data_IF_492004025030
#
_entry.id   IF_492004025030
#
_cell.length_a   1.000
_cell.length_b   1.000
_cell.length_c   1.000
_cell.angle_alpha   90.00
_cell.angle_beta   90.00
_cell.angle_gamma   90.00
#
_symmetry.space_group_name_H-M   'P 1'
#
loop_
_entity.id
_entity.type
_entity.pdbx_description
1 polymer ?
#
# COMPACT_ATOMS: atom_id res chain seq x y z
N UNK A 1 11.08 5.17 29.78
CA UNK A 1 11.96 4.88 28.62
C UNK A 1 10.88 5.07 27.61
N UNK A 2 11.06 6.22 27.27
CA UNK A 2 10.08 6.77 26.45
C UNK A 2 10.43 6.50 25.14
N UNK A 3 9.40 5.57 24.09
CA UNK A 3 9.14 5.11 22.86
C UNK A 3 8.94 6.36 22.43
N UNK A 4 9.10 6.77 21.50
CA UNK A 4 9.39 7.71 20.88
C UNK A 4 8.72 7.33 19.51
N UNK A 5 7.37 7.75 19.36
CA UNK A 5 6.52 7.83 18.73
C UNK A 5 6.09 6.37 18.00
N UNK A 6 4.52 5.57 18.03
CA UNK A 6 4.04 4.78 16.98
C UNK A 6 4.07 5.37 15.93
N UNK A 7 4.56 6.51 15.79
CA UNK A 7 4.32 7.31 14.08
C UNK A 7 5.96 7.69 13.54
N UNK A 8 7.19 7.14 14.12
CA UNK A 8 8.15 6.68 13.39
C UNK A 8 8.28 5.99 12.87
N UNK A 9 8.18 5.86 11.52
CA UNK A 9 8.04 3.78 10.57
C UNK A 9 9.81 3.56 11.15
N UNK A 10 9.78 1.90 11.64
CA UNK A 10 10.94 1.25 12.18
C UNK A 10 11.43 0.77 10.69
N UNK A 11 12.62 1.87 10.65
CA UNK A 11 13.20 1.19 9.58
C UNK A 11 14.37 -0.09 9.93
N UNK A 12 14.98 -1.11 8.64
CA UNK A 12 15.30 -1.80 8.96
C UNK A 12 16.78 -1.78 9.52
N UNK A 13 17.56 -0.78 9.53
CA UNK A 13 18.64 -0.06 9.67
C UNK A 13 18.77 0.33 11.11
N UNK A 14 17.68 0.73 11.45
CA UNK A 14 17.34 0.84 12.86
C UNK A 14 17.67 -0.59 13.46
N UNK A 15 16.27 -1.71 13.64
CA UNK A 15 16.09 -2.94 13.90
C UNK A 15 18.13 -3.66 13.92
N UNK A 16 18.80 -3.33 12.88
CA UNK A 16 20.40 -3.67 12.79
C UNK A 16 21.38 -2.89 13.79
N UNK A 17 21.12 -2.01 13.93
CA UNK A 17 21.38 -1.07 15.07
C UNK A 17 21.70 -1.28 16.34
N UNK A 18 20.28 -2.31 16.87
CA UNK A 18 19.72 -1.92 17.93
C UNK A 18 20.70 -2.87 18.76
N UNK A 19 21.49 -2.06 20.10
CA UNK A 19 21.92 -2.85 20.93
C UNK A 19 21.38 -3.14 22.30
N UNK A 20 21.49 -4.26 22.95
CA UNK A 20 20.97 -4.90 23.98
C UNK A 20 22.00 -4.67 25.07
N UNK A 21 21.61 -4.72 26.49
CA UNK A 21 22.79 -4.31 27.60
C UNK A 21 22.56 -6.14 27.96
N UNK A 22 23.87 -6.39 28.08
CA UNK A 22 23.73 -8.08 28.78
C UNK A 22 23.71 -7.44 30.43
N UNK A 23 23.12 -9.05 30.50
CA UNK A 23 22.77 -9.57 31.91
C UNK A 23 22.69 -11.24 32.44
N UNK A 24 23.02 -11.45 33.56
CA UNK A 24 23.83 -12.77 33.84
C UNK A 24 22.55 -13.72 34.31
N UNK A 25 21.43 -13.31 33.39
CA UNK A 25 20.19 -14.42 33.27
C UNK A 25 19.73 -13.80 31.87
N UNK A 26 20.35 -12.95 31.05
CA UNK A 26 20.21 -12.93 29.28
C UNK A 26 20.20 -14.20 28.38
N UNK A 27 19.28 -13.71 27.65
CA UNK A 27 19.54 -14.42 26.43
C UNK A 27 21.10 -14.63 25.91
N UNK A 28 21.30 -15.40 24.68
CA UNK A 28 23.31 -14.98 24.15
C UNK A 28 22.73 -13.85 22.92
N UNK A 29 23.65 -12.47 23.56
CA UNK A 29 23.90 -11.70 22.33
C UNK A 29 24.05 -12.49 20.84
N UNK A 30 24.79 -13.43 20.56
CA UNK A 30 24.52 -13.54 19.37
C UNK A 30 23.60 -14.21 18.57
N UNK A 31 22.40 -14.86 19.27
CA UNK A 31 21.27 -15.44 18.86
C UNK A 31 19.86 -14.29 18.68
N UNK A 32 20.62 -13.31 19.58
CA UNK A 32 19.38 -12.11 19.52
C UNK A 32 20.02 -11.24 18.16
N UNK A 33 21.34 -11.10 17.79
CA UNK A 33 21.39 -10.25 16.53
C UNK A 33 21.23 -11.06 15.66
N UNK A 34 21.42 -12.77 15.44
CA UNK A 34 21.03 -13.39 14.43
C UNK A 34 19.70 -13.07 13.62
N UNK A 35 18.65 -13.01 15.26
CA UNK A 35 17.23 -12.97 14.79
C UNK A 35 16.91 -11.64 14.17
N UNK A 36 17.33 -10.11 15.06
CA UNK A 36 17.33 -9.12 14.68
C UNK A 36 17.49 -8.92 13.44
N UNK A 37 18.77 -9.77 12.62
CA UNK A 37 19.36 -9.59 11.45
C UNK A 37 18.39 -10.44 10.46
N UNK A 38 17.11 -11.24 10.43
CA UNK A 38 16.43 -11.35 9.89
C UNK A 38 15.21 -10.74 9.86
N UNK A 39 14.51 -10.32 11.05
CA UNK A 39 13.81 -9.06 11.41
C UNK A 39 13.97 -8.36 10.35
N UNK A 40 15.05 -7.53 10.69
CA UNK A 40 15.57 -6.26 9.53
C UNK A 40 15.60 -6.70 7.96
N UNK A 41 15.67 -7.67 7.46
CA UNK A 41 15.67 -8.30 6.37
C UNK A 41 14.22 -8.82 5.74
N UNK A 42 12.96 -9.19 6.89
CA UNK A 42 11.95 -9.17 6.47
C UNK A 42 10.93 -7.88 6.57
N UNK A 43 11.77 -6.80 7.35
CA UNK A 43 11.20 -5.44 7.54
C UNK A 43 11.29 -4.79 5.78
N UNK A 44 12.98 -4.87 5.18
CA UNK A 44 13.51 -4.57 4.11
C UNK A 44 12.45 -5.10 3.04
N UNK A 45 11.82 -6.60 3.02
CA UNK A 45 10.34 -6.42 2.07
C UNK A 45 9.20 -6.16 2.14
N UNK A 46 8.84 -6.07 3.07
CA UNK A 46 7.71 -5.71 3.46
C UNK A 46 7.66 -4.19 2.99
N UNK A 47 8.70 -3.57 3.31
CA UNK A 47 9.12 -2.00 2.65
C UNK A 47 8.84 -1.93 1.12
N UNK A 48 9.52 -2.94 0.34
CA UNK A 48 9.44 -3.03 -0.85
C UNK A 48 7.97 -3.54 -1.29
N UNK A 49 8.12 -4.58 -1.08
CA UNK A 49 6.45 -4.93 -1.55
C UNK A 49 5.16 -3.95 -0.73
N UNK A 50 5.23 -3.16 -0.31
CA UNK A 50 4.38 -1.74 -0.09
C UNK A 50 4.70 -0.51 -0.70
N UNK A 51 6.34 -0.65 -1.21
CA UNK A 51 6.27 0.56 -2.18
C UNK A 51 5.58 0.18 -3.95
N UNK A 52 5.97 -1.08 -3.78
CA UNK A 52 5.45 -1.68 -4.91
C UNK A 52 4.11 -1.78 -5.37
N UNK A 53 3.09 -1.70 -4.27
CA UNK A 53 1.73 -2.10 -4.29
C UNK A 53 0.94 -0.33 -4.56
N UNK A 54 1.87 0.46 -3.68
CA UNK A 54 1.76 1.78 -4.14
C UNK A 54 1.99 2.18 -5.64
N UNK A 55 2.84 1.76 -5.96
CA UNK A 55 3.35 2.27 -7.49
C UNK A 55 2.24 1.75 -8.45
N UNK A 56 1.70 0.31 -8.22
CA UNK A 56 0.73 -0.31 -8.99
C UNK A 56 -0.71 0.55 -9.15
N UNK A 57 -0.52 0.89 -7.41
CA UNK A 57 -2.04 1.71 -7.40
C UNK A 57 -2.21 3.20 -7.89
N UNK A 58 -0.89 3.64 -8.19
CA UNK A 58 -0.79 5.15 -8.91
C UNK A 58 -0.67 4.81 -10.28
N UNK A 59 -0.12 3.83 -10.80
CA UNK A 59 -0.47 3.14 -12.14
C UNK A 59 -1.97 2.68 -12.54
N UNK A 60 -2.80 2.41 -11.60
CA UNK A 60 -4.54 2.34 -11.98
C UNK A 60 -5.27 3.65 -11.95
N UNK A 61 -4.41 3.87 -11.04
CA UNK A 61 -4.91 5.75 -10.51
C UNK A 61 -4.99 6.82 -12.10
N UNK A 62 -3.88 6.48 -12.62
CA UNK A 62 -3.28 7.28 -13.89
C UNK A 62 -4.08 6.75 -15.14
N UNK A 63 -3.86 5.35 -15.01
CA UNK A 63 -5.19 4.69 -16.37
C UNK A 63 -6.55 5.45 -16.33
N UNK A 64 -7.57 5.15 -15.40
CA UNK A 64 -8.40 6.02 -15.34
C UNK A 64 -8.75 7.06 -15.03
N UNK A 65 -7.61 7.79 -14.78
CA UNK A 65 -7.92 9.35 -15.22
C UNK A 65 -7.31 9.96 -16.71
N UNK A 66 -6.70 9.18 -17.42
CA UNK A 66 -6.43 9.10 -18.65
C UNK A 66 -7.88 8.59 -19.52
N UNK A 67 -8.35 7.79 -19.02
CA UNK A 67 -9.35 7.03 -19.83
C UNK A 67 -10.79 8.15 -19.53
N UNK A 68 -11.16 8.51 -18.27
CA UNK A 68 -11.73 9.93 -17.61
C UNK A 68 -11.55 11.03 -18.77
N UNK A 69 -10.49 11.18 -18.69
CA UNK A 69 -10.07 12.51 -19.86
C UNK A 69 -10.39 12.05 -21.14
N UNK A 70 -10.03 11.39 -22.04
CA UNK A 70 -10.82 10.80 -23.11
C UNK A 70 -12.23 10.91 -22.93
N UNK A 71 -12.40 10.23 -22.25
CA UNK A 71 -14.36 10.03 -22.50
C UNK A 71 -15.87 11.08 -21.53
N UNK A 72 -14.83 12.23 -21.13
CA UNK A 72 -15.17 13.61 -20.64
C UNK A 72 -16.54 14.00 -21.29
N UNK A 73 -16.12 13.84 -22.46
CA UNK A 73 -16.68 14.59 -23.49
C UNK A 73 -17.66 13.19 -24.15
N UNK A 74 -17.90 12.19 -24.04
CA UNK A 74 -18.66 10.81 -24.19
C UNK A 74 -20.15 11.25 -23.41
N UNK A 75 -20.53 12.06 -23.72
CA UNK A 75 -22.16 11.74 -23.15
C UNK A 75 -22.59 10.33 -24.04
N UNK A 76 -23.04 9.57 -23.45
CA UNK A 76 -23.88 8.59 -24.07
C UNK A 76 -24.91 9.24 -24.39
N UNK A 77 -25.11 9.97 -25.67
CA UNK A 77 -25.68 10.32 -26.61
C UNK A 77 -27.06 8.81 -26.72
N UNK A 78 -27.69 8.54 -25.38
CA UNK A 78 -28.73 7.65 -25.41
C UNK A 78 -29.40 7.71 -26.56
N UNK A 79 -29.86 6.90 -27.49
CA UNK A 79 -30.18 6.72 -28.58
C UNK A 79 -31.69 6.80 -28.36
N UNK A 80 -32.26 7.93 -28.71
CA UNK A 80 -33.87 8.30 -28.29
C UNK A 80 -34.42 6.61 -28.73
N UNK A 81 -34.61 6.37 -27.66
CA UNK A 81 -35.53 4.73 -27.57
C UNK A 81 -36.51 5.44 -27.87
N UNK A 82 -37.25 4.34 -28.96
CA UNK A 82 -38.64 5.30 -29.45
C UNK A 82 -39.73 4.74 -28.29
N UNK A 83 -40.14 5.57 -27.30
CA UNK A 83 -41.33 5.33 -26.80
C UNK A 83 -42.38 5.33 -28.20
N UNK A 84 -42.48 4.07 -28.88
CA UNK A 84 -43.65 3.66 -29.34
C UNK A 84 -44.88 4.30 -28.36
N UNK A 85 -45.24 5.12 -28.39
CA UNK A 85 -46.40 5.58 -27.55
C UNK A 85 -47.68 4.92 -29.12
N UNK A 86 -48.06 4.10 -28.69
CA UNK A 86 -49.08 3.33 -28.87
C UNK A 86 -50.33 3.60 -28.37
N UNK A 87 -50.81 5.11 -28.28
CA UNK A 87 -51.54 6.00 -28.20
C UNK A 87 -52.87 5.35 -29.57
N UNK A 88 -53.71 3.92 -29.09
CA UNK A 88 -54.53 3.54 -29.81
C UNK A 88 -55.14 3.70 -30.98
N UNK A 89 -56.11 3.36 -31.68
CA UNK A 89 -57.73 3.13 -31.09
C UNK A 89 -58.29 1.56 -31.61
N UNK A 90 -59.13 1.21 -30.70
CA UNK A 90 -60.04 0.44 -31.07
C UNK A 90 -60.89 -0.67 -30.11
#
# INVERSE_FOLDING_TARGET
MIYPAADARLHSHHVRAEAFGTRWRGLDPAEVHAYLHRVADELDSLHRDLANARADAERAKQGLRQWQTRHIGCRFSDPQWPFHTNRGPR
#
